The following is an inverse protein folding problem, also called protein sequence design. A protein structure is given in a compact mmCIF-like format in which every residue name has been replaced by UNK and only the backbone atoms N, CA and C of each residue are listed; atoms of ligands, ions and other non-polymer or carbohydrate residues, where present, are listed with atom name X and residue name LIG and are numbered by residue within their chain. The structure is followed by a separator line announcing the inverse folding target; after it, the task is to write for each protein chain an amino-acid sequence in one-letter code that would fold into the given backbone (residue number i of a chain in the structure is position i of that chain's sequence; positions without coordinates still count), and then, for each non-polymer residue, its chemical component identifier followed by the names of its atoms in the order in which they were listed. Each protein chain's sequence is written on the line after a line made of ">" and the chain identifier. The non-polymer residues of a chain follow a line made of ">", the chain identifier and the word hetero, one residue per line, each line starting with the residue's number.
data_IF_042717880202
#
_entry.id   IF_042717880202
#
_cell.length_a   1.000
_cell.length_b   1.000
_cell.length_c   1.000
_cell.angle_alpha   90.00
_cell.angle_beta   90.00
_cell.angle_gamma   90.00
#
_symmetry.space_group_name_H-M   'P 1'
#
loop_
_entity.id
_entity.type
_entity.pdbx_description
1 polymer ?
#
# COMPACT_ATOMS: atom_id res chain seq x y z
N UNK A 1 5.47 -1.06 -9.68
CA UNK A 1 4.86 -0.08 -10.68
C UNK A 1 5.69 1.38 -10.70
N UNK A 2 6.09 1.73 -11.85
CA UNK A 2 6.74 3.32 -12.12
C UNK A 2 5.59 4.20 -11.55
N UNK A 3 5.82 5.44 -11.28
CA UNK A 3 4.92 6.64 -11.13
C UNK A 3 4.91 7.74 -12.03
N UNK A 4 4.06 7.94 -13.17
CA UNK A 4 4.23 9.19 -13.67
C UNK A 4 3.62 10.56 -13.29
N UNK A 5 3.79 11.69 -13.79
CA UNK A 5 3.40 12.62 -13.55
C UNK A 5 2.22 12.80 -14.63
N UNK A 6 1.00 13.34 -13.99
CA UNK A 6 -0.26 13.90 -15.50
C UNK A 6 0.03 14.93 -15.33
N UNK A 7 -0.41 15.99 -16.48
CA UNK A 7 -0.79 17.27 -16.42
C UNK A 7 -1.78 17.94 -15.69
N UNK A 8 -1.56 19.21 -14.94
CA UNK A 8 -3.33 19.02 -13.96
C UNK A 8 -3.99 19.42 -14.76
N UNK A 9 -5.41 19.21 -14.69
CA UNK A 9 -6.90 19.50 -15.35
C UNK A 9 -7.46 20.84 -15.06
N UNK A 10 -7.74 21.59 -15.80
CA UNK A 10 -8.57 22.84 -14.95
C UNK A 10 -9.48 22.48 -14.05
N UNK A 11 -9.57 21.35 -13.23
CA UNK A 11 -10.26 21.38 -11.59
C UNK A 11 -9.60 20.83 -10.85
N UNK A 12 -8.74 20.62 -10.70
CA UNK A 12 -7.79 19.84 -10.15
C UNK A 12 -7.17 21.14 -9.06
N UNK A 13 -8.04 20.72 -7.34
CA UNK A 13 -8.04 21.92 -6.45
C UNK A 13 -6.57 21.67 -6.20
N UNK A 14 -6.07 22.66 -5.71
CA UNK A 14 -4.37 22.75 -4.72
C UNK A 14 -4.01 21.58 -4.37
N UNK A 15 -2.88 21.47 -4.39
CA UNK A 15 -1.90 20.12 -4.17
C UNK A 15 -1.44 20.58 -2.78
N UNK A 16 -1.64 20.08 -1.76
CA UNK A 16 -1.19 19.85 -0.28
C UNK A 16 0.23 20.20 -0.43
N UNK A 17 1.03 20.92 0.27
CA UNK A 17 2.33 21.22 0.25
C UNK A 17 3.39 19.74 1.00
N UNK A 18 2.99 18.87 1.76
CA UNK A 18 3.13 17.89 2.25
C UNK A 18 3.15 16.62 0.38
N UNK A 19 2.32 16.81 -0.02
CA UNK A 19 2.70 15.87 -1.39
C UNK A 19 3.00 16.40 -2.50
N UNK A 20 3.79 17.45 -2.66
CA UNK A 20 4.33 17.98 -3.50
C UNK A 20 5.45 17.65 -3.92
N UNK A 21 6.26 17.29 -3.03
CA UNK A 21 7.71 16.55 -2.68
C UNK A 21 7.78 15.10 -3.10
N UNK A 22 6.42 14.52 -3.11
CA UNK A 22 5.63 12.92 -4.13
C UNK A 22 5.61 13.58 -5.11
N UNK A 23 4.75 14.43 -5.52
CA UNK A 23 5.04 14.87 -7.07
C UNK A 23 6.08 15.18 -7.62
N UNK A 24 6.95 15.76 -7.43
CA UNK A 24 8.65 16.13 -7.58
C UNK A 24 9.14 15.14 -7.86
N UNK A 25 8.97 13.48 -7.68
CA UNK A 25 9.66 12.74 -7.50
C UNK A 25 8.87 11.59 -8.57
N UNK A 26 7.51 12.31 -8.96
CA UNK A 26 6.92 11.18 -9.83
C UNK A 26 7.65 11.23 -11.63
N UNK A 27 8.58 10.84 -11.34
CA UNK A 27 9.31 10.80 -13.12
C UNK A 27 8.89 10.04 -14.09
N UNK A 28 8.34 8.70 -13.76
CA UNK A 28 7.66 7.62 -14.81
C UNK A 28 8.84 6.58 -14.50
N UNK A 29 9.70 6.86 -13.73
CA UNK A 29 10.76 5.58 -13.82
C UNK A 29 10.69 5.01 -12.26
N UNK A 30 10.40 6.05 -11.23
CA UNK A 30 10.77 5.41 -9.61
C UNK A 30 8.87 5.39 -9.26
N UNK A 31 9.17 3.63 -8.42
CA UNK A 31 7.97 3.08 -7.67
C UNK A 31 8.09 3.95 -6.63
N UNK A 32 7.03 3.86 -6.28
CA UNK A 32 6.51 4.07 -4.55
C UNK A 32 7.68 3.82 -3.35
N UNK A 33 8.40 2.85 -3.97
CA UNK A 33 9.57 2.68 -2.66
C UNK A 33 10.86 3.09 -2.78
N UNK A 34 10.74 3.66 -4.43
CA UNK A 34 11.94 4.64 -4.08
C UNK A 34 11.93 5.67 -4.01
N UNK A 35 10.53 6.23 -3.89
CA UNK A 35 10.10 7.78 -3.42
C UNK A 35 10.22 7.75 -2.27
N UNK A 36 9.91 7.01 -1.73
CA UNK A 36 10.01 6.69 0.12
C UNK A 36 11.44 6.73 0.25
N UNK A 37 12.50 5.69 0.12
CA UNK A 37 13.46 5.56 0.47
C UNK A 37 13.89 7.05 0.17
N UNK A 38 13.94 7.97 -1.34
CA UNK A 38 14.13 9.29 -1.60
C UNK A 38 14.13 10.26 -0.24
N UNK A 39 12.52 10.06 0.32
CA UNK A 39 11.99 10.91 1.28
C UNK A 39 12.46 10.96 2.41
N UNK A 40 13.13 9.83 2.74
CA UNK A 40 13.25 8.78 4.19
C UNK A 40 12.13 8.42 4.69
N UNK A 41 11.08 8.09 4.23
CA UNK A 41 9.40 8.09 4.97
C UNK A 41 9.05 6.72 4.47
N UNK A 42 8.03 6.58 5.27
CA UNK A 42 7.49 5.21 5.48
C UNK A 42 6.79 4.80 3.93
N UNK A 43 6.89 3.94 2.71
CA UNK A 43 6.16 3.43 1.65
C UNK A 43 5.24 3.43 2.18
N UNK A 44 3.86 2.99 3.25
CA UNK A 44 2.69 2.95 3.33
C UNK A 44 2.17 4.84 2.97
N UNK A 45 3.09 5.88 3.29
CA UNK A 45 2.79 7.07 3.58
C UNK A 45 2.36 7.52 2.07
N UNK A 46 3.59 6.98 1.44
CA UNK A 46 3.63 7.13 0.41
C UNK A 46 2.93 6.92 -0.62
N UNK A 47 2.54 6.01 -0.37
CA UNK A 47 1.09 4.83 -0.94
C UNK A 47 -0.27 5.94 -0.97
N UNK A 48 -0.29 6.10 0.15
CA UNK A 48 -1.62 6.94 0.52
C UNK A 48 -1.97 8.41 -0.05
N UNK A 49 -0.50 9.31 -0.07
CA UNK A 49 -0.30 10.15 -1.08
C UNK A 49 -0.22 10.32 -2.40
N UNK A 50 0.44 8.99 -2.52
CA UNK A 50 0.00 8.59 -4.27
C UNK A 50 -1.55 8.49 -4.93
N UNK A 51 -1.92 7.80 -4.08
CA UNK A 51 -3.69 7.61 -4.17
C UNK A 51 -4.45 8.48 -4.23
N UNK A 52 -4.14 9.51 -3.03
CA UNK A 52 -4.78 10.63 -3.04
C UNK A 52 -4.59 11.50 -4.73
N UNK A 53 -3.42 11.79 -5.05
CA UNK A 53 -2.23 12.35 -6.38
C UNK A 53 -3.44 11.70 -7.15
N UNK A 54 -3.76 10.66 -7.32
CA UNK A 54 -3.92 10.07 -8.37
C UNK A 54 -5.83 10.20 -8.49
N UNK A 55 -6.21 9.83 -7.61
CA UNK A 55 -7.66 10.54 -7.22
C UNK A 55 -8.02 12.13 -8.00
N UNK A 56 -7.08 12.73 -7.62
CA UNK A 56 -6.84 14.46 -8.52
C UNK A 56 -6.58 14.08 -10.11
N UNK A 57 -6.78 13.17 -10.37
CA UNK A 57 -5.65 13.09 -11.62
C UNK A 57 -4.54 13.15 -11.73
N UNK A 58 -3.44 13.83 -11.02
CA UNK A 58 -1.90 14.45 -10.92
C UNK A 58 -0.81 13.41 -11.21
N UNK A 59 -1.08 12.51 -10.60
CA UNK A 59 0.20 11.12 -10.81
C UNK A 59 -0.85 9.75 -11.72
N UNK A 60 -0.71 8.94 -12.42
CA UNK A 60 -0.64 8.01 -13.17
C UNK A 60 0.44 6.62 -12.53
N UNK A 61 0.50 5.66 -12.30
CA UNK A 61 0.73 4.69 -11.77
C UNK A 61 1.00 3.78 -14.12
N UNK A 62 1.99 3.67 -13.90
CA UNK A 62 2.45 3.15 -15.03
C UNK A 62 2.45 1.78 -15.09
N UNK A 63 1.33 0.72 -15.06
CA UNK A 63 1.27 -0.50 -15.27
C UNK A 63 2.15 -1.14 -16.04
N UNK A 64 3.17 -1.60 -16.63
CA UNK A 64 3.38 -2.86 -17.22
C UNK A 64 2.21 -3.52 -17.48
N UNK A 65 1.93 -4.05 -19.10
CA UNK A 65 0.65 -4.37 -19.95
C UNK A 65 -0.02 -5.32 -18.51
N UNK A 66 -1.04 -5.63 -18.66
CA UNK A 66 -1.78 -6.37 -17.79
C UNK A 66 -1.29 -7.87 -18.59
N UNK A 67 -0.52 -8.95 -17.57
CA UNK A 67 -0.54 -10.40 -17.65
C UNK A 67 -2.32 -10.60 -17.50
N UNK A 68 -2.62 -11.29 -18.13
CA UNK A 68 -3.52 -12.16 -18.21
C UNK A 68 -4.53 -12.59 -17.12
N UNK A 69 -5.78 -12.14 -16.65
CA UNK A 69 -6.11 -12.16 -15.52
C UNK A 69 -6.19 -13.42 -14.71
N UNK A 70 -5.08 -14.11 -14.35
CA UNK A 70 -5.05 -15.01 -13.88
C UNK A 70 -3.88 -14.70 -11.95
N UNK A 71 -3.32 -13.59 -12.27
CA UNK A 71 -2.94 -12.99 -10.82
C UNK A 71 -3.49 -12.48 -10.04
N UNK A 72 -4.82 -12.86 -9.49
CA UNK A 72 -5.50 -12.55 -8.25
C UNK A 72 -4.77 -13.36 -6.87
N UNK A 73 -3.33 -13.86 -6.98
CA UNK A 73 -2.87 -14.66 -6.20
C UNK A 73 -1.29 -13.59 -5.57
N UNK A 74 -1.32 -12.35 -6.19
CA UNK A 74 -0.20 -11.72 -6.14
C UNK A 74 -0.22 -11.06 -4.73
N UNK A 75 -0.53 -11.39 -3.51
CA UNK A 75 -0.85 -10.48 -2.03
C UNK A 75 -1.26 -11.87 -1.46
N UNK A 76 -2.50 -12.55 -1.74
CA UNK A 76 -3.07 -13.46 -1.34
C UNK A 76 -1.95 -14.20 0.16
N UNK A 77 -1.93 -13.73 1.07
CA UNK A 77 -0.97 -14.53 2.00
C UNK A 77 -2.36 -15.76 2.54
N UNK A 78 -1.58 -17.57 2.02
CA UNK A 78 -2.42 -18.60 1.90
C UNK A 78 -2.09 -18.92 4.05
N UNK A 79 -2.97 -18.63 4.88
CA UNK A 79 -3.31 -19.05 6.26
C UNK A 79 -3.59 -20.22 5.92
N UNK A 80 -2.40 -21.29 6.52
CA UNK A 80 -2.78 -22.47 6.77
C UNK A 80 -4.49 -22.24 7.20
N UNK A 81 -5.40 -23.85 6.73
CA UNK A 81 -6.58 -24.09 7.30
C UNK A 81 -6.39 -24.14 8.59
N UNK A 82 -7.01 -23.52 9.65
CA UNK A 82 -6.89 -24.04 11.26
C UNK A 82 -7.66 -25.04 11.65
N UNK A 83 -7.07 -25.90 11.39
CA UNK A 83 -7.92 -27.51 11.65
C UNK A 83 -7.94 -27.38 13.47
N UNK A 84 -8.95 -27.65 14.12
CA UNK A 84 -9.49 -27.46 15.12
C UNK A 84 -8.55 -28.38 15.85
N UNK A 85 -7.09 -28.31 16.34
CA UNK A 85 -5.90 -28.94 16.73
C UNK A 85 -6.18 -28.14 18.42
N UNK A 86 -5.14 -29.15 19.17
CA UNK A 86 -5.57 -28.91 20.66
C UNK A 86 -5.19 -27.61 21.48
N UNK A 87 -4.46 -27.06 20.55
CA UNK A 87 -4.00 -26.03 21.20
C UNK A 87 -5.12 -24.95 21.69
N UNK A 88 -6.25 -24.84 20.75
CA UNK A 88 -7.23 -24.23 21.54
C UNK A 88 -7.46 -24.45 22.79
N UNK A 89 -7.61 -25.57 23.20
CA UNK A 89 -8.08 -26.63 24.78
C UNK A 89 -6.69 -25.81 25.73
N UNK A 90 -5.27 -25.44 24.85
CA UNK A 90 -4.22 -25.71 26.25
C UNK A 90 -4.84 -23.66 26.10
N UNK A 91 -4.63 -22.91 25.45
CA UNK A 91 -5.11 -21.67 25.88
C UNK A 91 -6.29 -20.98 26.13
N UNK A 92 -7.20 -22.03 26.64
CA UNK A 92 -8.21 -21.86 27.20
C UNK A 92 -7.84 -22.38 28.71
N UNK A 93 -7.29 -23.31 28.70
CA UNK A 93 -6.80 -23.42 29.94
C UNK A 93 -5.86 -22.34 30.66
N UNK A 94 -5.35 -21.66 29.89
CA UNK A 94 -3.87 -21.07 29.93
C UNK A 94 -4.45 -19.67 30.75
N UNK A 95 -5.41 -19.24 29.87
CA UNK A 95 -6.47 -17.80 30.10
C UNK A 95 -7.54 -18.17 31.89
N UNK A 96 -7.53 -19.58 32.01
CA UNK A 96 -8.53 -19.86 33.17
C UNK A 96 -7.40 -19.85 33.90
N UNK A 97 -6.43 -20.36 33.99
CA UNK A 97 -5.46 -19.94 35.14
C UNK A 97 -4.73 -18.57 35.68
N UNK A 98 -4.91 -17.67 34.50
CA UNK A 98 -4.08 -16.28 34.59
C UNK A 98 -5.41 -15.20 35.19
N UNK A 99 -6.93 -15.90 34.71
CA UNK A 99 -7.94 -15.36 35.51
C UNK A 99 -8.20 -15.41 36.94
N UNK A 100 -8.08 -16.75 37.05
CA UNK A 100 -7.88 -17.20 38.74
C UNK A 100 -6.92 -16.76 40.05
N UNK A 101 -5.70 -16.17 39.58
CA UNK A 101 -5.15 -15.44 40.11
C UNK A 101 -5.13 -13.60 40.59
#
# INVERSE_FOLDING_TARGET
>A
APVLRRPAHPGAGPVPYRQRAVLELADGVRTASDIAQALGRSAFHILVDLRRLAAAGLVEAVREQPLPATATTAGRITLPEVTADPDIALLRRLRDALEAL
#
